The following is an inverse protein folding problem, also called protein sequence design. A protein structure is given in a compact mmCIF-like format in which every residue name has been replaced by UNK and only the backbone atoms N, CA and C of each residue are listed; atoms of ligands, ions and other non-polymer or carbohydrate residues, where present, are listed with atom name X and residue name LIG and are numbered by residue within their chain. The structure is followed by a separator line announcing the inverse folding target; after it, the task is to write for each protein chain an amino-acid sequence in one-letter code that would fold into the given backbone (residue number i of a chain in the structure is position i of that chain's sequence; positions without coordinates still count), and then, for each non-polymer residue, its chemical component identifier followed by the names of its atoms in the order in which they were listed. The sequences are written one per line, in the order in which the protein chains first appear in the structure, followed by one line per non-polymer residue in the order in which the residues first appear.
data_IF_116015435261
#
_entry.id   IF_116015435261
#
_cell.length_a   1.000
_cell.length_b   1.000
_cell.length_c   1.000
_cell.angle_alpha   90.00
_cell.angle_beta   90.00
_cell.angle_gamma   90.00
#
_symmetry.space_group_name_H-M   'P 1'
#
loop_
_entity.id
_entity.type
_entity.pdbx_description
1 polymer ?
#
# COMPACT_ATOMS: atom_id res chain seq x y z
N UNK A 1 2.23 -5.46 -15.63
CA UNK A 1 1.88 -5.67 -14.39
C UNK A 1 0.95 -7.01 -15.07
N UNK A 2 1.49 -7.64 -13.58
CA UNK A 2 0.89 -9.15 -13.37
C UNK A 2 -0.44 -9.36 -13.02
N UNK A 3 -0.86 -8.60 -11.89
CA UNK A 3 -2.03 -8.62 -11.52
C UNK A 3 -2.27 -7.81 -10.79
N UNK A 4 -4.39 -7.42 -10.43
CA UNK A 4 -4.39 -6.70 -9.91
C UNK A 4 -5.38 -7.12 -8.27
N UNK A 5 -5.41 -6.63 -7.12
CA UNK A 5 -6.22 -7.12 -5.82
C UNK A 5 -6.44 -5.68 -5.23
N UNK A 6 -7.73 -6.18 -5.32
CA UNK A 6 -8.58 -5.30 -3.73
C UNK A 6 -8.74 -6.00 -2.40
N UNK A 7 -7.85 -5.85 -1.31
CA UNK A 7 -7.75 -6.44 -0.59
C UNK A 7 -7.94 -5.42 0.77
N UNK A 8 -9.08 -5.96 2.02
CA UNK A 8 -9.33 -5.51 3.11
C UNK A 8 -8.25 -5.21 3.72
N UNK A 9 -8.32 -4.39 4.80
CA UNK A 9 -7.41 -4.05 6.20
C UNK A 9 -7.95 -4.08 7.42
N UNK A 10 -8.27 -4.26 7.91
CA UNK A 10 -9.20 -4.09 9.29
C UNK A 10 -8.05 -5.20 10.09
N UNK A 11 -7.61 -4.97 10.93
CA UNK A 11 -6.26 -5.30 11.64
C UNK A 11 -6.96 -6.80 12.77
N UNK A 12 -8.15 -6.42 12.56
CA UNK A 12 -8.79 -8.08 13.43
C UNK A 12 -8.15 -9.08 12.98
N UNK A 13 -8.51 -9.10 11.63
CA UNK A 13 -8.55 -10.09 10.73
C UNK A 13 -6.75 -10.96 10.80
N UNK A 14 -5.77 -10.61 11.53
CA UNK A 14 -4.84 -11.10 12.36
C UNK A 14 -4.69 -11.36 13.11
N UNK A 15 -4.63 -12.67 13.65
CA UNK A 15 -4.69 -13.51 14.30
C UNK A 15 -3.92 -13.07 16.13
N UNK A 16 -2.75 -12.66 16.34
CA UNK A 16 -2.06 -12.19 17.57
C UNK A 16 -3.23 -10.85 18.05
N UNK A 17 -3.85 -10.32 17.07
CA UNK A 17 -4.50 -8.79 17.29
C UNK A 17 -5.85 -9.30 17.50
N UNK A 18 -6.77 -10.20 16.66
CA UNK A 18 -7.94 -10.42 16.93
C UNK A 18 -8.16 -11.82 17.76
N UNK A 19 -7.10 -12.66 18.32
CA UNK A 19 -6.76 -13.24 19.41
C UNK A 19 -8.43 -14.42 19.35
N UNK A 20 -8.77 -15.14 18.53
CA UNK A 20 -9.72 -15.48 17.96
C UNK A 20 -11.25 -14.74 17.55
N UNK A 21 -10.93 -13.80 17.44
CA UNK A 21 -12.44 -12.91 16.90
C UNK A 21 -12.49 -12.77 15.51
N UNK A 22 -11.09 -12.75 14.69
CA UNK A 22 -10.94 -13.09 13.09
C UNK A 22 -11.40 -14.14 13.01
N UNK A 23 -12.22 -15.45 13.65
CA UNK A 23 -12.65 -16.29 12.99
C UNK A 23 -13.94 -15.77 12.78
N UNK A 24 -14.52 -14.77 13.01
CA UNK A 24 -15.75 -14.18 12.55
C UNK A 24 -15.97 -13.59 11.29
N UNK A 25 -14.42 -13.44 10.66
CA UNK A 25 -13.86 -13.35 9.03
C UNK A 25 -13.15 -13.94 8.52
N UNK A 26 -13.55 -15.34 8.59
CA UNK A 26 -12.88 -16.66 8.40
C UNK A 26 -12.57 -16.82 6.33
N UNK A 27 -13.71 -16.54 6.14
CA UNK A 27 -14.15 -16.44 4.75
C UNK A 27 -13.04 -15.48 4.37
N UNK A 28 -13.49 -14.23 4.88
CA UNK A 28 -12.59 -12.94 4.39
C UNK A 28 -10.70 -13.62 4.44
N UNK A 29 -10.47 -13.93 5.54
CA UNK A 29 -9.07 -14.46 5.68
C UNK A 29 -8.49 -15.28 4.77
N UNK A 30 -9.29 -16.50 4.61
CA UNK A 30 -8.89 -17.54 3.56
C UNK A 30 -8.92 -16.95 2.37
N UNK A 31 -9.94 -15.97 1.60
CA UNK A 31 -9.77 -14.91 0.45
C UNK A 31 -8.07 -14.44 0.72
N UNK A 32 -7.89 -13.55 1.44
CA UNK A 32 -6.64 -12.82 1.43
C UNK A 32 -5.54 -13.91 1.34
N UNK A 33 -5.56 -14.96 1.78
CA UNK A 33 -4.74 -16.13 2.14
C UNK A 33 -4.11 -16.55 0.68
N UNK A 34 -5.51 -16.89 0.17
CA UNK A 34 -5.74 -17.04 -1.21
C UNK A 34 -5.05 -16.49 -2.50
N UNK A 35 -5.17 -14.80 -2.21
CA UNK A 35 -4.64 -14.00 -3.08
C UNK A 35 -3.28 -13.77 -2.59
N UNK A 36 -2.68 -14.04 -1.29
CA UNK A 36 -1.33 -14.10 -1.14
C UNK A 36 -0.43 -14.96 -1.18
N UNK A 37 -1.25 -16.47 -1.91
CA UNK A 37 -0.59 -17.51 -2.34
C UNK A 37 -0.41 -17.42 -4.03
N UNK A 38 -1.52 -16.71 -4.53
CA UNK A 38 -1.12 -16.29 -6.02
C UNK A 38 -0.30 -15.33 -6.13
N UNK A 39 -0.46 -14.03 -5.94
CA UNK A 39 0.87 -13.21 -5.58
C UNK A 39 2.30 -14.00 -5.70
N UNK A 40 2.58 -15.13 -4.85
CA UNK A 40 3.81 -15.66 -4.10
C UNK A 40 3.96 -16.91 -5.49
N UNK A 41 3.09 -16.89 -6.21
CA UNK A 41 3.53 -18.16 -7.44
C UNK A 41 3.66 -17.19 -8.86
N UNK A 42 3.19 -15.69 -8.74
CA UNK A 42 3.49 -15.02 -10.25
C UNK A 42 5.07 -14.58 -9.59
N UNK A 43 5.57 -14.58 -8.57
CA UNK A 43 6.97 -14.11 -7.90
C UNK A 43 7.05 -12.63 -8.59
N UNK A 44 6.67 -11.50 -8.46
CA UNK A 44 6.83 -9.91 -8.32
C UNK A 44 8.10 -9.56 -7.89
N UNK A 45 8.86 -8.62 -8.63
CA UNK A 45 9.83 -8.01 -8.26
C UNK A 45 9.34 -7.05 -7.11
N UNK A 46 8.31 -6.14 -7.73
CA UNK A 46 7.77 -5.21 -6.88
C UNK A 46 6.00 -4.94 -6.75
N UNK A 47 5.86 -5.02 -5.55
CA UNK A 47 4.22 -4.89 -5.23
C UNK A 47 3.93 -3.52 -4.70
N UNK A 48 2.99 -3.01 -5.50
CA UNK A 48 2.48 -1.74 -6.00
C UNK A 48 1.67 -1.50 -5.01
N UNK A 49 1.50 -0.88 -3.29
CA UNK A 49 0.21 -0.48 -2.41
C UNK A 49 -0.29 0.72 -2.29
N UNK A 50 -1.90 0.67 -2.42
CA UNK A 50 -2.51 1.81 -2.40
C UNK A 50 -3.12 1.74 -1.17
N UNK A 51 -2.64 2.92 -0.12
CA UNK A 51 -3.26 2.79 1.24
C UNK A 51 -4.28 4.25 1.51
N UNK A 52 -5.26 3.84 2.51
CA UNK A 52 -5.89 5.27 2.79
C UNK A 52 -5.53 5.79 4.43
N UNK A 53 -4.65 5.28 4.42
CA UNK A 53 -4.23 5.38 6.73
C UNK A 53 -2.85 6.19 6.24
N UNK A 54 -2.11 6.49 5.05
CA UNK A 54 -1.01 7.00 5.01
C UNK A 54 -1.04 8.06 5.20
N UNK A 55 0.31 9.22 5.07
CA UNK A 55 -0.13 10.75 4.67
C UNK A 55 -1.42 10.85 3.46
N UNK A 56 -2.50 11.23 3.97
CA UNK A 56 -3.67 11.68 2.60
C UNK A 56 -3.37 13.05 2.68
N UNK A 57 -3.64 13.84 1.57
CA UNK A 57 -3.30 15.65 1.02
C UNK A 57 -4.42 15.23 0.52
N UNK A 58 -5.41 16.56 0.66
CA UNK A 58 -6.69 17.07 0.09
C UNK A 58 -6.33 17.52 -1.05
N UNK A 59 -5.44 17.18 -1.70
CA UNK A 59 -5.28 18.24 -3.25
C UNK A 59 -4.35 17.35 -4.05
N UNK A 60 -3.38 16.59 -3.47
CA UNK A 60 -2.62 15.44 -3.86
C UNK A 60 -2.43 14.11 -3.27
N UNK A 61 -1.70 13.33 -4.29
CA UNK A 61 -1.15 11.92 -3.97
C UNK A 61 0.00 11.82 -3.46
N UNK A 62 -0.04 11.32 -2.18
CA UNK A 62 1.37 11.14 -1.56
C UNK A 62 2.34 9.97 -1.77
N UNK A 63 3.45 9.63 -2.52
CA UNK A 63 4.17 8.60 -2.46
C UNK A 63 5.85 8.88 -1.80
N UNK A 64 6.09 7.85 -1.32
CA UNK A 64 7.28 7.23 -0.67
C UNK A 64 8.60 7.56 -1.62
N UNK A 65 9.25 8.41 -1.40
CA UNK A 65 10.58 8.11 -1.97
C UNK A 65 11.94 7.77 -1.18
N UNK A 66 11.84 7.48 -0.08
CA UNK A 66 13.00 6.74 0.50
C UNK A 66 13.11 6.00 0.38
N UNK A 67 14.51 5.03 0.73
CA UNK A 67 15.55 4.22 0.28
C UNK A 67 14.42 2.83 1.32
N UNK A 68 13.96 2.97 2.47
CA UNK A 68 13.33 1.92 2.75
C UNK A 68 12.11 2.70 3.88
N UNK A 69 11.36 1.91 3.80
CA UNK A 69 10.11 1.85 5.02
C UNK A 69 9.75 1.19 5.88
N UNK A 70 9.49 0.84 7.14
CA UNK A 70 9.12 0.13 8.17
C UNK A 70 7.92 0.64 9.04
N UNK A 71 7.58 -0.19 9.69
CA UNK A 71 6.28 -0.06 10.39
C UNK A 71 5.79 -1.15 10.87
N UNK A 72 5.17 -1.29 12.29
CA UNK A 72 4.81 -2.59 13.42
C UNK A 72 2.73 -2.29 13.35
N UNK A 73 2.63 -3.50 14.11
CA UNK A 73 1.11 -3.42 14.41
C UNK A 73 1.32 -3.03 15.84
N UNK A 74 2.29 -2.37 17.18
CA UNK A 74 2.10 -1.86 18.27
C UNK A 74 0.71 -1.33 18.98
N UNK A 75 0.06 -0.19 17.70
CA UNK A 75 -1.53 0.49 17.84
C UNK A 75 -2.09 -0.85 18.05
N UNK A 76 -2.08 -1.58 17.48
CA UNK A 76 -3.51 -2.89 17.62
C UNK A 76 -2.83 -3.77 18.73
N UNK A 77 -1.66 -4.06 19.77
CA UNK A 77 -1.05 -4.39 20.70
C UNK A 77 -0.34 -6.00 19.96
N UNK A 78 0.39 -5.46 18.75
CA UNK A 78 0.96 -6.36 18.32
C UNK A 78 2.08 -5.99 18.03
N UNK A 79 3.44 -5.69 18.55
CA UNK A 79 4.97 -4.86 18.18
C UNK A 79 5.48 -5.77 17.49
N UNK A 80 5.22 -7.04 17.67
CA UNK A 80 6.21 -8.41 17.36
C UNK A 80 6.17 -8.65 15.80
N UNK A 81 4.52 -8.03 14.98
CA UNK A 81 4.54 -7.86 13.91
C UNK A 81 5.32 -6.91 13.33
N UNK A 82 6.18 -6.98 12.68
CA UNK A 82 7.50 -5.80 12.31
C UNK A 82 7.61 -5.97 10.73
N UNK A 83 7.89 -5.30 9.81
CA UNK A 83 7.68 -4.79 8.33
C UNK A 83 8.79 -4.00 8.26
N UNK A 84 9.99 -4.25 6.90
CA UNK A 84 10.88 -3.57 6.53
C UNK A 84 10.75 -4.07 4.79
N UNK A 85 10.30 -2.60 4.25
CA UNK A 85 10.75 -3.05 2.83
C UNK A 85 11.72 -1.85 2.30
N UNK A 86 12.48 -2.15 1.27
CA UNK A 86 13.01 -1.45 0.43
C UNK A 86 12.01 -0.65 -0.67
N UNK A 87 12.03 0.51 -0.80
CA UNK A 87 11.54 1.03 -2.00
C UNK A 87 12.06 0.67 -3.27
N UNK A 88 11.40 0.69 -4.12
CA UNK A 88 11.57 0.32 -5.82
C UNK A 88 11.40 1.95 -6.28
N UNK A 89 12.59 2.68 -5.84
CA UNK A 89 12.57 4.32 -6.50
C UNK A 89 13.10 4.61 -7.86
N UNK A 90 13.21 3.34 -8.39
CA UNK A 90 13.56 3.44 -9.82
C UNK A 90 11.69 3.35 -10.60
N UNK A 91 11.25 2.55 -10.24
CA UNK A 91 9.07 2.42 -10.36
C UNK A 91 8.64 3.94 -10.08
N UNK A 92 9.15 3.74 -8.66
CA UNK A 92 8.18 5.15 -8.31
C UNK A 92 8.54 6.60 -8.60
N UNK A 93 10.16 6.69 -9.16
CA UNK A 93 10.16 8.12 -9.65
C UNK A 93 9.61 8.09 -11.09
N UNK A 94 9.53 6.89 -11.52
CA UNK A 94 8.64 7.25 -13.37
C UNK A 94 7.19 7.35 -12.98
N UNK A 95 6.35 7.06 -11.85
CA UNK A 95 5.41 6.88 -11.89
C UNK A 95 4.98 8.18 -11.70
N UNK A 96 6.25 9.06 -11.04
CA UNK A 96 5.94 10.52 -10.39
C UNK A 96 6.20 11.24 -11.90
N UNK A 97 7.33 10.99 -12.48
CA UNK A 97 7.14 11.65 -13.57
C UNK A 97 6.27 11.38 -14.95
N UNK A 98 5.71 10.52 -14.83
CA UNK A 98 4.35 10.39 -15.42
C UNK A 98 2.97 11.32 -15.33
N UNK A 99 2.81 11.44 -13.73
CA UNK A 99 1.85 11.97 -13.29
C UNK A 99 2.14 13.27 -13.31
N UNK A 100 3.20 14.12 -13.25
CA UNK A 100 3.71 15.45 -13.31
C UNK A 100 3.59 15.54 -14.94
N UNK A 101 3.83 14.86 -16.10
CA UNK A 101 3.54 14.99 -17.14
C UNK A 101 2.03 15.28 -17.60
N UNK A 102 0.99 14.41 -16.73
CA UNK A 102 -0.41 14.65 -17.12
C UNK A 102 -1.02 15.43 -15.95
N UNK A 103 -0.21 16.26 -15.20
CA UNK A 103 -0.96 17.57 -14.10
C UNK A 103 -1.35 16.48 -13.47
N UNK A 104 -0.69 15.63 -12.58
CA UNK A 104 -1.83 14.75 -11.51
C UNK A 104 -0.43 15.37 -10.29
N UNK A 105 -1.29 16.15 -9.53
CA UNK A 105 -0.67 17.14 -8.03
C UNK A 105 -0.10 15.60 -7.35
N UNK A 106 1.07 15.52 -7.24
CA UNK A 106 2.05 14.77 -6.43
C UNK A 106 3.01 15.53 -5.37
N UNK A 107 2.48 14.79 -3.98
CA UNK A 107 3.46 15.12 -2.91
C UNK A 107 4.64 13.96 -2.66
N UNK A 108 5.99 13.80 -3.14
CA UNK A 108 6.91 13.00 -2.25
C UNK A 108 7.50 12.95 -0.59
N UNK A 109 6.77 12.11 -0.33
CA UNK A 109 7.82 11.85 0.84
C UNK A 109 8.87 11.31 1.67
N UNK A 110 9.66 11.53 1.91
CA UNK A 110 11.11 11.17 2.60
C UNK A 110 11.66 11.77 3.76
N UNK A 111 12.87 11.36 4.23
CA UNK A 111 13.01 11.86 5.88
C UNK A 111 13.34 13.39 5.65
N UNK A 112 13.50 13.85 4.78
CA UNK A 112 13.44 15.77 4.54
C UNK A 112 12.01 16.53 4.57
N UNK A 113 11.38 15.64 3.79
CA UNK A 113 10.02 16.22 3.91
C UNK A 113 8.93 15.86 4.67
N UNK A 114 9.30 14.37 5.48
CA UNK A 114 8.54 14.10 6.80
C UNK A 114 8.82 15.01 8.12
N UNK A 115 10.03 15.33 8.04
CA UNK A 115 10.53 16.83 9.53
C UNK A 115 9.74 17.96 9.09
N UNK A 116 9.79 18.35 7.47
CA UNK A 116 9.28 19.72 7.09
C UNK A 116 7.54 19.49 7.74
N UNK A 117 6.89 18.73 6.97
CA UNK A 117 5.55 18.70 7.38
C UNK A 117 4.96 17.87 8.89
N UNK A 118 6.32 17.79 9.08
CA UNK A 118 5.94 17.25 10.98
C UNK A 118 4.82 15.77 10.87
N UNK A 119 5.49 14.95 9.58
CA UNK A 119 4.80 13.45 9.90
C UNK A 119 5.82 12.46 9.78
N UNK A 120 5.23 11.33 10.31
CA UNK A 120 5.59 10.26 10.64
C UNK A 120 6.25 9.35 9.14
N UNK A 121 6.75 9.18 8.91
CA UNK A 121 7.49 8.52 8.10
C UNK A 121 7.44 6.78 8.04
N UNK A 122 6.55 5.84 8.28
CA UNK A 122 6.36 5.03 8.51
C UNK A 122 5.11 3.72 7.94
N UNK A 123 5.36 2.83 7.77
CA UNK A 123 4.03 1.94 7.21
C UNK A 123 3.30 2.38 7.89
N UNK A 124 1.51 2.39 7.22
CA UNK A 124 1.39 2.39 8.41
C UNK A 124 -0.23 0.99 8.14
N UNK A 125 -0.97 1.11 8.95
CA UNK A 125 -1.78 -0.32 8.85
C UNK A 125 -2.30 -1.32 7.69
N UNK A 126 -2.62 0.37 7.14
CA UNK A 126 -3.87 0.04 6.04
C UNK A 126 -2.38 -0.99 4.69
N UNK A 127 -1.67 -0.63 4.63
CA UNK A 127 -0.53 -1.14 4.36
C UNK A 127 -0.12 -2.52 4.54
N UNK A 128 0.14 -2.60 6.01
CA UNK A 128 0.67 -3.22 6.67
C UNK A 128 -0.77 -5.26 6.74
N UNK A 129 -1.40 -4.91 6.66
CA UNK A 129 -2.87 -5.76 6.61
C UNK A 129 -2.91 -6.46 5.27
N UNK A 130 -2.84 -6.08 4.22
CA UNK A 130 -2.67 -6.90 2.99
C UNK A 130 -1.29 -7.62 3.19
N UNK A 131 -0.17 -7.06 3.48
CA UNK A 131 0.97 -7.33 2.79
C UNK A 131 1.44 -8.16 3.87
N UNK A 132 0.60 -8.19 5.16
CA UNK A 132 0.96 -9.58 6.30
C UNK A 132 0.31 -11.15 5.16
N UNK A 133 -0.60 -10.80 4.53
CA UNK A 133 -0.95 -12.04 3.81
C UNK A 133 0.11 -12.94 3.09
N UNK A 134 0.78 -12.14 2.28
CA UNK A 134 1.67 -12.33 1.48
C UNK A 134 2.88 -13.33 1.87
N UNK A 135 2.57 -13.73 3.54
CA UNK A 135 3.74 -14.69 4.05
C UNK A 135 4.76 -15.94 3.06
N UNK A 136 5.60 -15.64 3.08
CA UNK A 136 7.06 -16.62 2.40
C UNK A 136 6.93 -15.90 0.92
N UNK A 137 6.61 -14.88 0.76
CA UNK A 137 7.47 -14.51 -1.35
C UNK A 137 8.93 -14.58 -0.47
N UNK A 138 9.65 -14.41 -1.72
CA UNK A 138 11.04 -13.55 -2.65
C UNK A 138 10.98 -12.24 -1.71
N UNK A 139 12.10 -11.62 -1.52
CA UNK A 139 12.50 -10.46 -1.01
C UNK A 139 12.11 -9.61 -2.94
N UNK A 140 10.43 -8.63 -2.17
CA UNK A 140 10.21 -7.78 -3.32
C UNK A 140 10.37 -6.44 -2.96
N UNK A 141 10.60 -5.38 -3.51
CA UNK A 141 10.54 -4.06 -3.54
C UNK A 141 9.07 -3.51 -3.30
N UNK A 142 8.91 -2.20 -2.66
CA UNK A 142 7.58 -1.74 -2.33
C UNK A 142 7.52 0.22 -3.13
N UNK A 143 6.62 0.15 -3.53
CA UNK A 143 5.92 1.27 -4.12
C UNK A 143 5.01 1.81 -3.03
N UNK A 144 4.85 2.65 -1.87
CA UNK A 144 3.43 3.07 -1.37
C UNK A 144 3.13 4.34 -1.48
N UNK A 145 2.01 3.98 -1.74
CA UNK A 145 1.20 5.25 -2.66
C UNK A 145 0.35 5.34 -0.86
N UNK A 146 0.12 6.81 -1.00
CA UNK A 146 -1.45 7.28 -0.06
C UNK A 146 -2.14 7.96 -1.41
N UNK A 147 -3.54 7.74 -1.37
CA UNK A 147 -4.67 8.54 -2.13
C UNK A 147 -4.40 9.91 -1.68
N UNK A 148 -5.09 10.71 -2.70
CA UNK A 148 -5.58 11.98 -2.55
C UNK A 148 -7.20 12.13 -2.74
N UNK A 149 -7.35 13.26 -1.95
CA UNK A 149 -8.91 13.57 -2.21
C UNK A 149 -9.49 14.03 -3.70
N UNK A 150 -9.04 13.37 -4.52
CA UNK A 150 -8.69 14.14 -6.34
C UNK A 150 -9.97 13.68 -6.65
N UNK A 151 -10.28 14.36 -8.07
CA UNK A 151 -11.04 13.75 -8.12
C UNK A 151 -11.34 11.92 -9.12
N UNK A 152 -12.28 11.28 -9.35
CA UNK A 152 -12.38 9.69 -9.93
C UNK A 152 -11.66 9.95 -10.99
N UNK A 153 -11.63 10.77 -12.19
CA UNK A 153 -11.12 10.89 -13.25
C UNK A 153 -9.48 10.94 -12.94
N UNK A 154 -9.12 12.05 -11.94
CA UNK A 154 -8.00 12.45 -12.16
C UNK A 154 -7.02 10.44 -11.14
N UNK A 155 -7.48 10.28 -10.09
CA UNK A 155 -7.52 8.78 -9.62
C UNK A 155 -7.25 7.93 -10.36
N UNK A 156 -8.48 7.91 -11.47
CA UNK A 156 -7.67 6.62 -12.94
C UNK A 156 -7.01 7.06 -14.12
N UNK A 157 -6.98 8.70 -14.33
CA UNK A 157 -5.49 8.74 -14.82
C UNK A 157 -4.68 8.56 -13.99
N UNK A 158 -3.99 9.21 -12.49
CA UNK A 158 -2.97 8.69 -11.85
C UNK A 158 -3.09 6.66 -12.21
N UNK A 159 -3.96 5.78 -12.26
CA UNK A 159 -3.93 4.47 -12.48
C UNK A 159 -3.03 3.95 -13.76
N UNK A 160 -3.31 5.03 -14.44
CA UNK A 160 -2.83 5.05 -16.19
C UNK A 160 -1.13 5.25 -15.83
N UNK A 161 -1.04 6.50 -15.31
CA UNK A 161 0.02 6.56 -14.99
C UNK A 161 1.18 5.57 -14.02
N UNK A 162 0.65 4.69 -13.73
CA UNK A 162 1.06 3.72 -13.15
C UNK A 162 1.37 2.79 -13.54
N UNK A 163 0.24 2.29 -14.66
CA UNK A 163 0.44 1.19 -15.35
C UNK A 163 1.64 1.29 -17.06
N UNK A 164 2.08 2.60 -17.28
CA UNK A 164 2.46 2.93 -18.42
C UNK A 164 4.05 2.94 -17.16
N UNK A 165 4.03 3.25 -16.33
CA UNK A 165 5.98 3.41 -15.54
C UNK A 165 5.82 2.54 -15.24
N UNK A 166 4.96 1.13 -15.12
CA UNK A 166 5.58 -0.52 -14.86
C UNK A 166 5.94 -0.69 -16.36
N UNK A 167 5.16 -0.10 -17.15
CA UNK A 167 5.57 -0.99 -18.44
C UNK A 167 7.05 -0.72 -19.29
N UNK A 168 7.34 0.57 -18.83
CA UNK A 168 8.17 1.59 -19.30
C UNK A 168 9.87 1.29 -19.31
N UNK A 169 9.55 0.95 -17.29
CA UNK A 169 10.46 0.34 -16.51
C UNK A 169 10.66 -1.44 -16.77
N UNK A 170 9.89 -1.87 -17.43
CA UNK A 170 9.92 -3.59 -17.69
C UNK A 170 10.12 -4.54 -16.40
N UNK A 171 8.89 -3.67 -15.42
CA UNK A 171 8.61 -4.42 -14.04
C UNK A 171 7.57 -5.19 -13.67
N UNK A 172 7.45 -6.53 -13.49
CA UNK A 172 7.32 -7.33 -12.65
C UNK A 172 6.64 -7.20 -11.61
N UNK A 173 5.34 -5.78 -11.52
CA UNK A 173 4.75 -5.22 -10.51
C UNK A 173 3.34 -6.57 -10.58
N UNK A 174 2.58 -6.33 -8.67
CA UNK A 174 1.73 -6.50 -8.76
C UNK A 174 1.23 -5.41 -7.88
N UNK A 175 -0.20 -4.90 -8.30
CA UNK A 175 -1.15 -3.93 -7.73
C UNK A 175 -1.99 -4.44 -6.43
N UNK A 176 -1.68 -3.35 -5.48
CA UNK A 176 -3.04 -3.90 -4.69
C UNK A 176 -3.71 -2.43 -4.15
N UNK A 177 -4.99 -2.33 -3.86
CA UNK A 177 -5.46 -1.35 -3.51
C UNK A 177 -6.02 -1.44 -2.42
N UNK A 178 -5.52 -1.25 -1.36
CA UNK A 178 -6.15 -1.62 0.11
C UNK A 178 -7.28 -1.06 0.97
N UNK A 179 -8.38 -1.06 0.98
CA UNK A 179 -9.61 -0.48 1.01
C UNK A 179 -10.53 -0.94 1.84
N UNK A 180 -10.98 -1.06 2.66
CA UNK A 180 -12.53 -1.50 3.63
C UNK A 180 -13.61 -1.00 2.36
N UNK A 181 -14.92 -2.11 2.38
CA UNK A 181 -15.90 -1.17 2.15
C UNK A 181 -16.55 -0.45 3.11
N UNK A 182 -18.36 -0.86 2.92
CA UNK A 182 -19.05 -0.11 3.67
C UNK A 182 -18.05 -0.39 5.41
N UNK A 183 -18.03 0.36 5.85
CA UNK A 183 -17.57 0.63 7.22
C UNK A 183 -18.26 1.74 7.79
N UNK A 184 -17.97 1.84 9.60
CA UNK A 184 -18.46 3.18 10.03
C UNK A 184 -17.79 2.52 11.58
N UNK A 185 -17.07 3.45 12.07
CA UNK A 185 -16.14 3.34 13.45
C UNK A 185 -16.90 4.56 14.25
N UNK A 186 -17.30 5.67 13.96
CA UNK A 186 -18.24 6.39 15.02
C UNK A 186 -19.73 6.79 14.99
N UNK A 187 -19.95 6.80 15.84
CA UNK A 187 -21.71 6.96 16.10
C UNK A 187 -21.71 8.33 15.19
N UNK A 188 -23.22 8.89 14.78
CA UNK A 188 -23.66 9.67 14.22
C UNK A 188 -23.91 11.23 15.08
#
# INVERSE_FOLDING_TARGET
MLSYYLMPHPPIIIPDIGKGNENKAINTIKACEEVGKKINQLSPETIIIITPHGTVFRDAIAIITSKTLSGDLRNFNAPNIKFNFEIDTTLTSKIIENATKENIPVVTLNEKTSNLYNIDLELDHGAMVPLYFLKNTKTFKLVHITYGMLSPLELMNFGRCIKNAVNDCNKKAVFIASGDLSHRLTVD
#
